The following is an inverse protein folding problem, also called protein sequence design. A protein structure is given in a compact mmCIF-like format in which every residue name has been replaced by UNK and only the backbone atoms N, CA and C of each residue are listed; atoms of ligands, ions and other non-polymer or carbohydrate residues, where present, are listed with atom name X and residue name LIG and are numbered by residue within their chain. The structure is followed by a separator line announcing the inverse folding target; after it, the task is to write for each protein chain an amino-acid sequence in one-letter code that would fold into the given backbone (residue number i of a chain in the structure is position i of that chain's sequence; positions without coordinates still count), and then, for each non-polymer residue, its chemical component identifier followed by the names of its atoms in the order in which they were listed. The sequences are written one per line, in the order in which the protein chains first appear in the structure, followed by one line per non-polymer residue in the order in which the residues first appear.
data_IF_183263437454
#
_entry.id   IF_183263437454
#
_cell.length_a   1.000
_cell.length_b   1.000
_cell.length_c   1.000
_cell.angle_alpha   90.00
_cell.angle_beta   90.00
_cell.angle_gamma   90.00
#
_symmetry.space_group_name_H-M   'P 1'
#
loop_
_entity.id
_entity.type
_entity.pdbx_description
1 polymer ?
#
# COMPACT_ATOMS: atom_id res chain seq x y z
N UNK A 1 -4.72 -10.37 -14.20
CA UNK A 1 -3.96 -8.88 -14.60
C UNK A 1 -2.73 -8.30 -14.82
N UNK A 2 -2.74 -8.10 -16.08
CA UNK A 2 -1.37 -8.00 -16.93
C UNK A 2 -0.94 -6.55 -16.22
N UNK A 3 0.51 -6.72 -15.56
CA UNK A 3 0.93 -5.86 -14.87
C UNK A 3 1.58 -4.51 -16.28
N UNK A 4 0.64 -3.87 -15.95
CA UNK A 4 0.60 -2.06 -17.01
C UNK A 4 1.82 -1.31 -16.41
N UNK A 5 2.78 -0.91 -17.02
CA UNK A 5 3.24 -0.01 -16.85
C UNK A 5 3.31 1.48 -16.56
N UNK A 6 2.91 1.14 -15.54
CA UNK A 6 2.23 2.46 -14.60
C UNK A 6 3.28 3.56 -14.99
N UNK A 7 4.35 3.68 -15.51
CA UNK A 7 5.11 4.66 -15.59
C UNK A 7 4.65 5.59 -16.60
N UNK A 8 3.64 5.14 -17.72
CA UNK A 8 3.22 5.68 -19.28
C UNK A 8 2.59 6.28 -18.90
N UNK A 9 1.42 6.15 -17.83
CA UNK A 9 0.19 6.70 -17.80
C UNK A 9 0.66 8.35 -16.72
N UNK A 10 -0.41 9.41 -16.85
CA UNK A 10 -0.66 10.58 -16.30
C UNK A 10 -0.84 10.30 -14.94
N UNK A 11 -0.55 11.70 -13.64
CA UNK A 11 -1.42 11.53 -12.81
C UNK A 11 -2.97 11.08 -12.59
N UNK A 12 -3.45 11.71 -13.57
CA UNK A 12 -5.25 11.72 -13.40
C UNK A 12 -5.75 10.42 -14.02
N UNK A 13 -4.68 9.47 -14.87
CA UNK A 13 -4.78 7.98 -15.53
C UNK A 13 -4.66 6.94 -14.43
N UNK A 14 -3.28 7.27 -13.77
CA UNK A 14 -2.95 6.61 -12.44
C UNK A 14 -3.96 6.03 -11.35
N UNK A 15 -4.88 7.59 -11.21
CA UNK A 15 -5.61 7.67 -10.33
C UNK A 15 -6.54 7.06 -10.79
N UNK A 16 -7.92 7.10 -12.01
CA UNK A 16 -8.62 6.19 -12.24
C UNK A 16 -8.27 4.61 -12.21
N UNK A 17 -7.03 4.14 -12.63
CA UNK A 17 -6.77 3.19 -12.58
C UNK A 17 -6.48 2.40 -10.95
N UNK A 18 -6.00 3.50 -9.95
CA UNK A 18 -6.37 2.81 -8.60
C UNK A 18 -7.75 2.42 -8.19
N UNK A 19 -8.86 3.41 -8.67
CA UNK A 19 -10.03 2.95 -8.24
C UNK A 19 -10.92 1.73 -9.15
N UNK A 20 -10.54 1.78 -10.72
CA UNK A 20 -10.83 0.38 -11.46
C UNK A 20 -10.16 -0.63 -10.53
N UNK A 21 -8.78 -0.90 -10.18
CA UNK A 21 -8.41 -1.54 -8.97
C UNK A 21 -8.94 -1.89 -7.76
N UNK A 22 -8.97 -0.96 -7.09
CA UNK A 22 -10.13 -0.86 -6.23
C UNK A 22 -11.59 -1.58 -5.99
N UNK A 23 -12.17 -1.32 -7.09
CA UNK A 23 -13.80 -1.76 -7.50
C UNK A 23 -13.68 -2.95 -8.07
N UNK A 24 -12.58 -3.07 -8.64
CA UNK A 24 -12.81 -5.04 -9.29
C UNK A 24 -11.99 -5.67 -7.98
N UNK A 25 -11.54 -5.35 -7.06
CA UNK A 25 -11.69 -6.69 -6.01
C UNK A 25 -12.75 -6.65 -5.59
N UNK A 26 -13.25 -8.06 -5.44
CA UNK A 26 -14.50 -8.74 -4.51
C UNK A 26 -14.55 -8.37 -2.84
N UNK A 27 -14.75 -6.96 -2.87
CA UNK A 27 -15.28 -6.46 -1.55
C UNK A 27 -16.12 -7.85 -0.40
N UNK A 28 -16.42 -8.31 -0.86
CA UNK A 28 -17.14 -9.82 0.04
C UNK A 28 -16.06 -10.81 0.44
N UNK A 29 -15.20 -10.87 -0.62
CA UNK A 29 -13.85 -11.99 -0.44
C UNK A 29 -12.58 -11.66 0.52
N UNK A 30 -13.02 -9.74 0.75
CA UNK A 30 -12.00 -9.50 1.45
C UNK A 30 -12.55 -9.48 2.85
N UNK A 31 -12.24 -10.59 3.84
CA UNK A 31 -12.45 -10.80 4.52
C UNK A 31 -11.51 -10.64 5.69
N UNK A 32 -11.35 -9.63 6.53
CA UNK A 32 -10.55 -9.23 7.30
C UNK A 32 -10.41 -10.26 8.48
N UNK A 33 -9.27 -11.27 9.06
CA UNK A 33 -9.34 -11.88 9.71
C UNK A 33 -9.62 -10.74 11.27
N UNK A 34 -10.21 -11.66 11.94
CA UNK A 34 -9.91 -10.56 13.42
C UNK A 34 -8.53 -10.29 14.19
N UNK A 35 -7.35 -11.25 13.61
CA UNK A 35 -5.91 -10.54 13.85
C UNK A 35 -5.74 -9.43 13.14
N UNK A 36 -5.91 -9.58 11.71
CA UNK A 36 -5.59 -8.61 10.39
C UNK A 36 -5.78 -7.13 11.06
N UNK A 37 -7.63 -7.25 11.70
CA UNK A 37 -8.35 -6.06 12.14
C UNK A 37 -7.64 -5.77 13.36
N UNK A 38 -7.57 -6.80 14.62
CA UNK A 38 -6.62 -5.94 15.76
C UNK A 38 -5.34 -5.07 15.34
N UNK A 39 -4.61 -5.66 14.72
CA UNK A 39 -3.13 -5.46 14.10
C UNK A 39 -3.51 -3.77 13.46
N UNK A 40 -4.59 -3.89 12.47
CA UNK A 40 -4.67 -2.28 12.10
C UNK A 40 -5.63 -1.64 12.61
N UNK A 41 -6.72 -1.70 13.94
CA UNK A 41 -7.10 -1.20 14.91
C UNK A 41 -5.77 -0.35 15.51
N UNK A 42 -4.58 -1.67 15.97
CA UNK A 42 -3.50 -0.74 17.16
C UNK A 42 -2.55 -0.04 16.19
N UNK A 43 -2.87 -0.01 14.89
CA UNK A 43 -1.82 0.81 13.94
C UNK A 43 -2.25 2.05 13.75
N UNK A 44 -3.82 1.92 13.74
CA UNK A 44 -4.49 3.52 13.51
C UNK A 44 -4.62 4.37 15.23
N UNK A 45 -4.31 3.40 16.44
CA UNK A 45 -4.17 4.11 17.39
C UNK A 45 -3.02 4.58 17.75
N UNK A 46 -1.77 3.73 17.65
CA UNK A 46 -0.53 3.83 17.62
C UNK A 46 -0.06 5.48 16.66
N UNK A 47 -0.83 5.60 15.69
CA UNK A 47 -0.69 7.30 14.67
C UNK A 47 -1.53 7.95 15.71
N UNK A 48 -2.35 7.91 15.95
CA UNK A 48 -3.45 8.36 16.53
C UNK A 48 -2.70 9.04 17.95
N UNK A 49 -1.79 8.36 18.72
CA UNK A 49 -0.92 8.98 19.59
C UNK A 49 -0.21 9.62 19.38
N UNK A 50 1.20 9.57 18.13
CA UNK A 50 2.02 10.43 17.65
C UNK A 50 3.10 8.96 17.90
N UNK A 51 2.89 8.00 18.13
CA UNK A 51 3.85 6.94 18.21
C UNK A 51 4.31 6.05 17.21
N UNK A 52 3.55 6.20 15.82
CA UNK A 52 3.81 5.86 14.37
C UNK A 52 5.32 6.57 13.99
N UNK A 53 5.89 5.61 13.30
CA UNK A 53 7.03 6.22 12.50
C UNK A 53 6.37 7.12 11.26
N UNK A 54 6.27 8.01 10.75
CA UNK A 54 5.89 8.68 9.28
C UNK A 54 7.05 8.29 8.22
N UNK A 55 6.85 7.89 6.88
CA UNK A 55 8.05 7.99 5.83
C UNK A 55 7.51 9.09 5.19
N UNK A 56 8.32 10.07 4.69
CA UNK A 56 8.00 10.33 3.50
C UNK A 56 7.90 9.41 2.26
N UNK A 57 7.15 9.80 1.08
CA UNK A 57 7.20 9.18 0.32
C UNK A 57 8.42 8.90 -0.81
N UNK A 58 8.83 10.43 -0.68
CA UNK A 58 11.12 9.97 -1.08
C UNK A 58 11.69 9.29 -0.83
N UNK A 59 11.61 9.29 0.76
CA UNK A 59 12.55 8.72 1.31
C UNK A 59 12.06 6.72 1.20
N UNK A 60 10.29 6.54 0.96
CA UNK A 60 10.46 5.05 0.90
C UNK A 60 10.53 4.94 -0.28
N UNK A 61 10.75 5.69 -1.25
CA UNK A 61 11.30 5.37 -2.95
C UNK A 61 13.03 4.94 -2.83
N UNK A 62 13.35 5.40 -1.95
CA UNK A 62 15.16 5.59 -1.93
C UNK A 62 15.25 3.85 -1.31
N UNK A 63 14.52 4.46 0.10
CA UNK A 63 15.19 2.62 0.87
C UNK A 63 13.77 1.49 0.65
N UNK A 64 12.82 1.14 0.23
CA UNK A 64 12.60 -0.08 -0.34
C UNK A 64 13.66 -0.20 -1.92
N UNK A 65 13.80 0.36 -2.43
CA UNK A 65 14.33 -0.61 -3.34
C UNK A 65 16.08 -1.21 -2.90
N UNK A 66 16.38 -1.16 -1.67
CA UNK A 66 17.31 -1.59 -0.97
C UNK A 66 16.81 -3.21 -0.15
N UNK A 67 15.80 -2.78 0.34
CA UNK A 67 15.36 -3.89 1.33
C UNK A 67 15.26 -5.20 0.32
N UNK A 68 13.97 -4.81 -1.13
CA UNK A 68 14.19 -5.85 -2.06
C UNK A 68 15.49 -6.69 -2.72
N UNK A 69 16.15 -5.68 -2.39
CA UNK A 69 17.98 -6.25 -3.20
C UNK A 69 18.28 -7.30 -2.19
N UNK A 70 18.47 -6.89 -1.43
CA UNK A 70 18.82 -7.77 -0.04
C UNK A 70 18.09 -9.05 0.31
N UNK A 71 16.70 -9.44 -0.42
CA UNK A 71 16.29 -10.35 0.33
C UNK A 71 16.27 -11.42 -1.01
N UNK A 72 16.84 -10.70 -2.17
CA UNK A 72 16.77 -11.77 -3.54
C UNK A 72 18.84 -12.20 -3.73
N UNK A 73 19.58 -11.97 -2.47
CA UNK A 73 20.77 -12.20 -2.93
C UNK A 73 21.08 -13.53 -1.89
#
# INVERSE_FOLDING_TARGET
MEIKNLSKYSNAENIVLAEQLWDSISKKDLEISEEVKRELDSRIQNLEEGKAELYTWVWNRKNTRWTNKARLA
#
